data_IF_301545097016
#
_entry.id   IF_301545097016
#
_cell.length_a   1.000
_cell.length_b   1.000
_cell.length_c   1.000
_cell.angle_alpha   90.00
_cell.angle_beta   90.00
_cell.angle_gamma   90.00
#
_symmetry.space_group_name_H-M   'P 1'
#
loop_
_entity.id
_entity.type
_entity.pdbx_description
1 polymer ?
#
# COMPACT_ATOMS: atom_id res chain seq x y z
N UNK A 1 -13.47 -8.10 2.62
CA UNK A 1 -12.41 -8.76 1.76
C UNK A 1 -11.17 -8.50 2.68
N UNK A 2 -10.45 -9.92 2.86
CA UNK A 2 -9.58 -10.18 3.52
C UNK A 2 -8.40 -9.18 3.41
N UNK A 3 -8.37 -8.61 4.41
CA UNK A 3 -6.66 -7.58 4.37
C UNK A 3 -5.42 -8.95 3.76
N UNK A 4 -4.62 -8.07 2.97
CA UNK A 4 -3.63 -9.13 2.66
C UNK A 4 -2.23 -8.59 4.10
N UNK A 5 -2.35 -10.16 4.65
CA UNK A 5 -1.12 -10.26 5.84
C UNK A 5 0.08 -9.93 4.73
N UNK A 6 1.16 -9.50 6.48
CA UNK A 6 2.68 -10.11 5.52
C UNK A 6 3.02 -11.19 5.64
N UNK A 7 2.52 -12.29 5.34
CA UNK A 7 2.78 -13.43 5.10
C UNK A 7 2.85 -13.63 3.67
N UNK A 8 1.40 -13.14 3.22
CA UNK A 8 0.91 -13.39 1.73
C UNK A 8 2.24 -12.50 1.17
N UNK A 9 1.95 -11.00 1.05
CA UNK A 9 2.67 -10.22 0.91
C UNK A 9 4.43 -10.93 0.77
N UNK A 10 4.63 -11.36 1.82
CA UNK A 10 6.56 -11.98 1.43
C UNK A 10 6.17 -13.12 0.61
N UNK A 11 5.31 -13.86 0.32
CA UNK A 11 5.51 -14.91 -0.48
C UNK A 11 5.57 -14.50 -2.50
N UNK A 12 5.18 -12.93 -2.43
CA UNK A 12 5.30 -12.27 -3.77
C UNK A 12 6.93 -11.77 -3.65
N UNK A 13 7.23 -11.78 -5.29
CA UNK A 13 8.42 -11.43 -6.10
C UNK A 13 8.31 -9.97 -5.65
N UNK A 14 9.98 -9.85 -5.71
CA UNK A 14 10.28 -8.44 -5.53
C UNK A 14 9.49 -7.13 -6.90
N UNK A 15 9.50 -7.86 -8.05
CA UNK A 15 8.78 -6.99 -8.92
C UNK A 15 7.28 -7.26 -8.64
N UNK A 16 6.72 -8.14 -8.21
CA UNK A 16 5.17 -7.81 -8.30
C UNK A 16 5.26 -7.00 -6.89
N UNK A 17 5.80 -6.95 -5.75
CA UNK A 17 5.80 -6.23 -4.39
C UNK A 17 5.86 -4.68 -4.95
N UNK A 18 6.87 -4.32 -6.01
CA UNK A 18 7.14 -3.00 -6.40
C UNK A 18 6.07 -1.92 -7.35
N UNK A 19 5.41 -2.89 -8.42
CA UNK A 19 4.29 -2.97 -8.70
C UNK A 19 3.11 -3.07 -8.20
N UNK A 20 2.85 -3.60 -6.81
CA UNK A 20 1.78 -3.34 -5.78
C UNK A 20 1.89 -1.75 -5.44
N UNK A 21 3.36 -1.87 -5.28
CA UNK A 21 3.62 -0.15 -4.50
C UNK A 21 3.34 0.64 -5.44
N UNK A 22 3.46 0.83 -6.42
CA UNK A 22 3.08 1.90 -7.57
C UNK A 22 1.52 1.93 -7.47
N UNK A 23 0.92 0.82 -7.47
CA UNK A 23 -0.42 0.51 -7.70
C UNK A 23 -1.13 1.95 -6.48
N UNK A 24 -0.66 1.35 -4.92
CA UNK A 24 -1.12 1.84 -3.94
C UNK A 24 -1.18 3.37 -3.69
N UNK A 25 0.28 3.51 -3.93
CA UNK A 25 0.90 5.24 -3.98
C UNK A 25 -0.15 5.85 -4.81
N UNK A 26 -0.44 5.33 -5.58
CA UNK A 26 -1.22 6.32 -6.90
C UNK A 26 -2.81 6.59 -6.70
N UNK A 27 -2.85 4.92 -5.74
CA UNK A 27 -4.58 5.60 -5.08
C UNK A 27 -4.20 6.09 -4.01
N UNK A 28 -3.18 6.29 -3.02
CA UNK A 28 -2.68 7.53 -1.89
C UNK A 28 -3.00 8.97 -2.78
N UNK A 29 -2.35 8.71 -3.88
CA UNK A 29 -2.45 10.49 -4.29
C UNK A 29 -3.59 11.14 -4.89
N UNK A 30 -4.35 9.75 -5.53
CA UNK A 30 -5.94 10.35 -6.05
C UNK A 30 -6.83 10.39 -5.02
N UNK A 31 -6.80 9.43 -3.68
CA UNK A 31 -7.39 9.75 -2.71
C UNK A 31 -7.07 11.04 -1.83
N UNK A 32 -5.95 11.48 -1.97
CA UNK A 32 -5.80 12.88 -1.32
C UNK A 32 -6.29 14.03 -1.61
N UNK A 33 -5.75 14.15 -3.53
CA UNK A 33 -6.52 14.64 -4.58
C UNK A 33 -7.95 15.21 -4.23
N UNK A 34 -8.81 13.90 -4.34
CA UNK A 34 -10.16 14.30 -4.38
C UNK A 34 -10.12 14.40 -2.45
N UNK A 35 -9.69 14.29 -1.81
CA UNK A 35 -10.25 14.70 -0.36
C UNK A 35 -9.76 16.52 -0.16
N UNK A 36 -9.01 16.62 -1.13
CA UNK A 36 -8.52 18.47 -1.64
C UNK A 36 -10.16 18.96 -1.96
N UNK A 37 -10.89 18.08 -2.70
CA UNK A 37 -12.00 18.68 -3.58
C UNK A 37 -13.21 18.78 -3.22
N UNK A 38 -13.07 17.06 -2.86
CA UNK A 38 -14.62 17.02 -2.27
C UNK A 38 -14.44 16.28 -0.77
N UNK A 39 -15.44 15.78 0.01
CA UNK A 39 -15.42 15.27 1.08
C UNK A 39 -15.36 13.84 1.13
N UNK A 40 -14.30 13.39 2.24
CA UNK A 40 -13.89 11.66 1.92
C UNK A 40 -14.91 11.13 2.73
N UNK A 41 -15.52 10.69 2.03
CA UNK A 41 -16.66 9.33 3.25
C UNK A 41 -16.26 8.39 4.21
N UNK A 42 -14.81 7.82 3.62
CA UNK A 42 -14.20 6.81 4.46
C UNK A 42 -12.68 6.54 4.97
N UNK A 43 -12.41 7.47 5.82
CA UNK A 43 -11.42 7.56 6.54
C UNK A 43 -10.43 6.30 6.52
N UNK A 44 -10.88 5.32 6.55
CA UNK A 44 -10.62 4.22 6.58
C UNK A 44 -9.96 3.43 5.51
N UNK A 45 -10.16 4.06 4.25
CA UNK A 45 -8.99 3.68 3.14
C UNK A 45 -7.96 4.44 3.31
N UNK A 46 -7.83 5.38 3.50
CA UNK A 46 -6.56 6.00 3.94
C UNK A 46 -5.55 5.57 4.45
N UNK A 47 -6.28 4.88 5.86
CA UNK A 47 -5.21 3.89 6.84
C UNK A 47 -4.83 2.79 6.54
N UNK A 48 -5.81 1.71 5.09
CA UNK A 48 -5.25 0.86 4.62
C UNK A 48 -4.61 0.96 3.94
N UNK A 49 -4.54 1.64 2.98
CA UNK A 49 -3.42 1.97 1.69
C UNK A 49 -2.12 2.50 2.31
N UNK A 50 -2.10 3.61 3.50
CA UNK A 50 -1.27 3.63 4.30
C UNK A 50 -0.46 2.13 5.14
N UNK A 51 -1.03 1.47 5.51
CA UNK A 51 -0.36 0.66 6.15
C UNK A 51 0.15 -0.33 5.17
N UNK A 52 -0.54 -0.60 4.03
CA UNK A 52 0.02 -1.81 2.85
C UNK A 52 0.99 -1.36 2.40
N UNK A 53 1.54 0.06 2.10
CA UNK A 53 2.43 0.62 1.84
C UNK A 53 3.53 0.30 2.45
N UNK A 54 3.32 0.15 3.90
CA UNK A 54 4.22 0.37 4.87
C UNK A 54 4.78 -1.21 4.90
N UNK A 55 3.81 -2.03 4.77
CA UNK A 55 3.92 -3.62 4.95
C UNK A 55 5.18 -4.17 3.88
N UNK A 56 4.61 -3.30 2.10
CA UNK A 56 5.47 -3.60 1.08
C UNK A 56 7.09 -2.49 1.46
N UNK A 57 6.90 -1.75 1.99
CA UNK A 57 8.40 -1.11 1.80
C UNK A 57 9.29 -1.66 3.23
N UNK A 58 8.44 -2.31 4.46
CA UNK A 58 9.58 -2.94 5.09
C UNK A 58 9.65 -3.95 4.67
N UNK A 59 9.40 -4.75 3.86
CA UNK A 59 9.04 -6.53 3.02
C UNK A 59 11.08 -5.62 2.29
N UNK A 60 10.64 -5.10 1.18
CA UNK A 60 11.51 -4.49 -0.03
C UNK A 60 12.71 -4.15 1.11
N UNK A 61 12.56 -3.57 2.10
CA UNK A 61 13.89 -3.64 2.96
C UNK A 61 14.92 -4.62 3.47
N UNK A 62 14.03 -5.23 4.16
CA UNK A 62 14.18 -6.76 4.69
C UNK A 62 14.97 -7.29 3.31
N UNK A 63 14.35 -7.14 2.35
CA UNK A 63 15.40 -8.14 0.97
C UNK A 63 16.36 -7.48 0.68
N UNK A 64 16.69 -6.07 0.85
CA UNK A 64 17.78 -5.51 0.14
C UNK A 64 18.82 -5.86 1.36
N UNK A 65 17.75 -6.09 2.77
CA UNK A 65 19.74 -5.55 3.50
C UNK A 65 19.84 -8.00 4.15
N UNK A 66 19.38 -8.41 3.26
CA UNK A 66 19.52 -9.98 3.42
C UNK A 66 20.80 -10.00 2.71
#
# INVERSE_FOLDING_TARGET
MPKQKAHDLRQLKTDELEQKLAVLTEERFRLRFRAGTEAVENPLQFRTIRREIARIRTILRERQQA
#
